data_IF_881569336665
#
_entry.id   IF_881569336665
#
_cell.length_a   1.000
_cell.length_b   1.000
_cell.length_c   1.000
_cell.angle_alpha   90.00
_cell.angle_beta   90.00
_cell.angle_gamma   90.00
#
_symmetry.space_group_name_H-M   'P 1'
#
loop_
_entity.id
_entity.type
_entity.pdbx_description
1 polymer ?
#
# COMPACT_ATOMS: atom_id res chain seq x y z
N UNK A 1 6.71 -30.64 35.42
CA UNK A 1 6.01 -29.06 35.88
C UNK A 1 5.12 -28.96 35.46
N UNK A 2 3.78 -28.59 36.41
CA UNK A 2 2.72 -27.73 36.04
C UNK A 2 2.55 -26.25 36.25
N UNK A 3 2.49 -25.55 35.11
CA UNK A 3 2.64 -24.28 35.44
C UNK A 3 0.96 -24.00 36.15
N UNK A 4 1.03 -23.26 37.60
CA UNK A 4 -0.25 -23.02 37.81
C UNK A 4 -0.56 -21.53 36.91
N UNK A 5 -1.90 -21.52 36.49
CA UNK A 5 -2.52 -20.36 36.17
C UNK A 5 -2.40 -19.06 37.73
N UNK A 6 -1.64 -17.96 37.22
CA UNK A 6 -1.48 -16.44 37.99
C UNK A 6 -2.49 -15.58 37.53
N UNK A 7 -3.35 -14.82 38.32
CA UNK A 7 -3.83 -14.02 38.28
C UNK A 7 -2.88 -13.01 37.65
N UNK A 8 -3.65 -12.34 36.23
CA UNK A 8 -2.48 -11.07 35.83
C UNK A 8 -1.80 -10.12 37.01
N UNK A 9 -0.71 -9.83 37.05
CA UNK A 9 0.26 -9.09 37.76
C UNK A 9 0.25 -8.03 37.19
N UNK A 10 -0.32 -6.95 37.54
CA UNK A 10 0.42 -5.63 36.76
C UNK A 10 2.08 -5.03 36.31
N UNK A 11 2.56 -5.13 35.80
CA UNK A 11 3.92 -4.59 35.51
C UNK A 11 3.91 -3.36 36.08
N UNK A 12 4.66 -2.95 36.92
CA UNK A 12 4.90 -1.74 37.52
C UNK A 12 6.33 -1.04 37.36
N UNK A 13 6.47 0.36 37.31
CA UNK A 13 7.99 0.64 36.78
C UNK A 13 8.42 1.02 35.21
N UNK A 14 7.34 0.43 34.33
CA UNK A 14 7.34 1.11 33.15
C UNK A 14 6.98 2.44 32.55
N UNK A 15 7.89 2.89 31.60
CA UNK A 15 7.32 4.32 31.58
C UNK A 15 7.09 4.58 29.68
N UNK A 16 6.67 5.48 29.10
CA UNK A 16 6.52 5.22 28.10
C UNK A 16 7.87 5.79 27.75
N UNK A 17 8.33 5.49 26.48
CA UNK A 17 9.45 6.65 26.03
C UNK A 17 8.82 8.31 25.23
N UNK A 18 8.96 9.30 25.54
CA UNK A 18 8.67 10.11 23.96
C UNK A 18 8.87 9.91 23.11
N UNK A 19 7.32 10.09 22.46
CA UNK A 19 7.57 9.68 20.86
C UNK A 19 7.56 11.27 19.97
N UNK A 20 9.11 11.43 19.36
CA UNK A 20 9.36 12.77 18.47
C UNK A 20 9.03 12.15 16.94
N UNK A 21 9.15 13.65 16.27
CA UNK A 21 9.44 13.39 15.09
C UNK A 21 10.61 12.93 14.45
N UNK A 22 11.48 12.77 15.24
CA UNK A 22 12.74 11.93 15.32
C UNK A 22 12.95 10.34 15.34
N UNK A 23 11.61 10.06 16.13
CA UNK A 23 11.33 8.17 16.68
C UNK A 23 10.58 8.03 15.18
N UNK A 24 9.45 8.58 14.74
CA UNK A 24 9.20 8.64 13.53
C UNK A 24 10.12 8.15 12.48
N UNK A 25 11.30 8.91 11.79
CA UNK A 25 12.53 8.94 11.27
C UNK A 25 13.15 7.80 11.47
N UNK A 26 13.87 7.24 12.82
CA UNK A 26 14.50 6.52 13.09
C UNK A 26 13.84 5.15 12.44
N UNK A 27 12.34 5.24 12.75
CA UNK A 27 11.27 3.82 12.59
C UNK A 27 12.02 3.92 10.76
N UNK A 28 11.44 4.81 10.18
CA UNK A 28 11.24 4.59 8.92
C UNK A 28 12.73 4.27 8.12
N UNK A 29 13.77 4.33 8.68
CA UNK A 29 14.79 4.22 8.40
C UNK A 29 15.46 2.86 8.63
N UNK A 30 14.83 2.09 9.73
CA UNK A 30 15.44 1.21 10.13
C UNK A 30 14.20 -0.01 9.15
N UNK A 31 13.25 0.54 8.80
CA UNK A 31 12.22 -0.34 7.89
C UNK A 31 12.21 -0.11 6.47
N UNK A 32 12.93 0.77 5.44
CA UNK A 32 13.80 1.15 4.60
C UNK A 32 13.96 -0.15 3.76
N UNK A 33 14.57 -0.97 4.68
CA UNK A 33 15.58 -2.32 4.17
C UNK A 33 14.44 -3.68 3.81
N UNK A 34 13.38 -3.33 4.55
CA UNK A 34 12.36 -4.61 4.46
C UNK A 34 11.30 -4.74 3.53
N UNK A 35 11.23 -5.84 2.65
CA UNK A 35 10.01 -5.89 1.83
C UNK A 35 8.35 -6.01 2.43
N UNK A 36 7.30 -4.91 1.93
CA UNK A 36 6.42 -5.25 2.42
C UNK A 36 5.34 -4.17 1.05
N UNK A 37 4.00 -5.03 1.20
CA UNK A 37 3.20 -4.48 0.28
C UNK A 37 2.18 -3.13 0.41
N UNK A 38 2.02 -3.19 1.66
CA UNK A 38 1.26 -2.14 2.12
C UNK A 38 1.74 -1.59 3.56
N UNK A 39 1.86 -0.53 3.89
CA UNK A 39 2.41 0.15 5.36
C UNK A 39 0.73 1.08 5.81
N UNK A 40 0.47 1.48 7.27
CA UNK A 40 -0.10 2.12 7.50
C UNK A 40 0.63 2.80 8.56
N UNK A 41 0.21 4.70 8.40
CA UNK A 41 0.47 5.37 9.81
C UNK A 41 -0.86 5.54 10.22
N UNK A 42 -1.41 5.65 11.89
CA UNK A 42 -2.56 5.62 12.56
C UNK A 42 -1.85 6.91 13.12
N UNK A 43 -2.05 8.28 12.59
CA UNK A 43 -1.69 9.56 13.46
C UNK A 43 -2.50 10.48 12.27
N UNK A 44 -2.74 11.80 13.35
CA UNK A 44 -3.80 12.62 13.10
C UNK A 44 -2.92 14.09 13.14
N UNK A 45 -1.47 14.04 13.25
CA UNK A 45 -0.87 14.73 12.61
C UNK A 45 -0.33 15.06 11.34
N UNK A 46 -0.23 16.28 10.77
CA UNK A 46 0.26 16.19 9.90
C UNK A 46 1.46 16.46 9.21
N UNK A 47 1.98 16.83 9.79
CA UNK A 47 3.91 16.77 10.01
C UNK A 47 4.25 15.13 9.91
N UNK A 48 3.75 14.23 10.35
CA UNK A 48 3.44 12.85 10.11
C UNK A 48 3.23 12.61 9.00
N UNK A 49 1.96 12.61 8.72
CA UNK A 49 1.16 11.83 7.57
C UNK A 49 2.34 12.80 6.46
N UNK A 50 2.78 13.43 6.09
CA UNK A 50 3.92 14.03 5.27
C UNK A 50 5.06 13.56 4.59
N UNK A 51 5.66 13.48 6.49
CA UNK A 51 6.97 12.48 6.37
C UNK A 51 6.85 11.30 5.86
N UNK A 52 5.68 10.58 6.20
CA UNK A 52 5.45 9.10 5.62
C UNK A 52 5.23 9.15 4.06
N UNK A 53 4.31 9.81 3.81
CA UNK A 53 4.22 10.40 1.86
C UNK A 53 5.37 10.50 1.61
N UNK A 54 6.49 11.49 1.96
CA UNK A 54 7.68 11.60 1.24
C UNK A 54 8.75 10.59 1.35
N UNK A 55 8.56 9.80 2.35
CA UNK A 55 9.27 8.25 2.22
C UNK A 55 8.58 7.42 1.47
N UNK A 56 6.93 6.99 0.99
CA UNK A 56 6.70 6.82 -0.07
C UNK A 56 6.94 7.06 -1.26
N UNK A 57 6.83 8.09 -1.31
CA UNK A 57 7.44 8.79 -2.71
C UNK A 57 8.72 8.61 -3.01
N UNK A 58 9.72 8.81 -2.34
CA UNK A 58 10.88 8.47 -2.71
C UNK A 58 11.32 7.24 -2.17
N UNK A 59 10.82 6.17 -2.16
CA UNK A 59 11.01 4.83 -2.25
C UNK A 59 10.44 4.39 -3.76
N UNK A 60 9.13 4.71 -3.98
CA UNK A 60 8.77 4.44 -5.26
C UNK A 60 9.40 5.09 -6.54
N UNK A 61 9.78 5.87 -6.22
CA UNK A 61 9.88 6.96 -7.68
C UNK A 61 11.82 6.91 -7.71
N UNK A 62 12.52 6.83 -6.72
CA UNK A 62 13.86 7.08 -7.01
C UNK A 62 14.21 5.72 -6.61
N UNK A 63 13.94 5.18 -6.01
CA UNK A 63 14.79 3.51 -5.39
C UNK A 63 13.48 2.07 -5.70
N UNK A 64 12.43 2.32 -6.44
CA UNK A 64 11.90 1.47 -7.32
C UNK A 64 11.34 0.25 -6.19
N UNK A 65 11.32 0.97 -5.10
CA UNK A 65 10.19 0.07 -4.10
C UNK A 65 8.97 0.22 -3.99
N UNK A 66 8.45 -0.80 -4.21
CA UNK A 66 6.92 -0.13 -4.66
C UNK A 66 5.92 -1.14 -3.32
N UNK A 67 5.00 -0.25 -2.83
CA UNK A 67 4.42 -0.36 -1.79
C UNK A 67 3.44 0.48 -1.71
N UNK A 68 2.51 0.38 -0.94
CA UNK A 68 1.24 1.00 -1.03
C UNK A 68 0.89 1.68 0.29
N UNK A 69 0.83 3.48 0.74
CA UNK A 69 0.80 3.49 2.21
C UNK A 69 -0.20 4.15 2.84
N UNK A 70 -1.13 3.71 3.82
CA UNK A 70 -2.42 3.83 4.07
C UNK A 70 -2.49 5.23 5.36
N UNK A 71 -2.96 6.25 5.10
CA UNK A 71 -2.68 7.36 6.04
C UNK A 71 -4.79 7.92 6.04
N UNK A 72 -4.49 8.85 7.18
CA UNK A 72 -6.00 9.23 7.63
C UNK A 72 -5.85 10.78 7.00
N UNK A 73 -7.22 10.77 6.54
CA UNK A 73 -7.77 12.42 6.05
C UNK A 73 -6.34 13.17 5.40
N UNK A 74 -5.64 12.49 4.43
CA UNK A 74 -5.06 13.16 3.66
C UNK A 74 -5.21 13.37 2.01
N UNK A 75 -6.15 13.56 1.73
CA UNK A 75 -6.11 13.38 0.02
C UNK A 75 -5.45 14.91 -0.89
N UNK A 76 -4.85 15.64 -0.08
CA UNK A 76 -3.67 16.37 -0.92
C UNK A 76 -2.17 15.66 -0.96
N UNK A 77 -2.34 14.81 -1.00
CA UNK A 77 -0.98 13.68 -1.22
C UNK A 77 -1.16 13.49 -3.38
N UNK A 78 -2.16 13.49 -3.80
CA UNK A 78 -2.13 13.51 -5.05
C UNK A 78 -1.06 12.57 -5.52
N UNK A 79 -1.41 10.91 -5.14
CA UNK A 79 -0.22 10.25 -5.68
C UNK A 79 -0.96 9.16 -5.66
N UNK A 80 -0.02 8.02 -6.62
CA UNK A 80 -1.19 6.82 -7.00
C UNK A 80 -0.59 5.70 -5.86
N UNK A 81 0.42 5.97 -4.87
CA UNK A 81 1.18 5.16 -3.73
C UNK A 81 0.51 5.55 -2.40
N UNK A 82 -0.61 6.79 -2.43
CA UNK A 82 -0.98 6.87 -1.10
C UNK A 82 -2.68 6.56 -1.21
N UNK A 83 -2.90 5.75 -0.15
CA UNK A 83 -4.77 5.64 0.23
C UNK A 83 -5.16 6.56 0.97
N UNK A 84 -6.02 7.67 1.09
CA UNK A 84 -6.44 8.50 2.32
C UNK A 84 -7.96 7.86 2.86
N UNK A 85 -8.04 7.44 4.15
CA UNK A 85 -8.97 7.47 4.86
C UNK A 85 -9.70 8.43 4.82
N UNK A 86 -11.28 8.90 4.38
CA UNK A 86 -11.89 9.75 5.00
C UNK A 86 -12.61 9.68 6.49
N UNK A 87 -13.06 8.18 6.89
CA UNK A 87 -13.57 7.99 7.97
C UNK A 87 -12.80 8.03 9.37
N UNK A 88 -13.37 8.77 9.95
CA UNK A 88 -13.44 9.21 11.46
C UNK A 88 -13.58 7.88 12.31
N UNK A 89 -13.08 7.42 13.39
CA UNK A 89 -13.49 6.45 14.37
C UNK A 89 -14.05 7.18 15.27
N UNK A 90 -14.94 6.63 15.71
CA UNK A 90 -16.14 6.91 16.53
C UNK A 90 -15.89 6.66 18.41
N UNK A 91 -15.44 5.55 18.12
CA UNK A 91 -14.87 4.87 19.29
C UNK A 91 -14.92 5.86 20.89
N UNK A 92 -14.86 5.53 21.65
CA UNK A 92 -15.27 6.47 23.09
C UNK A 92 -13.35 6.03 23.15
N UNK A 93 -13.34 7.27 24.05
CA UNK A 93 -11.27 7.38 24.41
C UNK A 93 -11.34 6.36 25.22
N UNK A 94 -10.67 5.30 25.91
CA UNK A 94 -10.44 4.41 27.00
C UNK A 94 -9.53 5.27 27.72
N UNK A 95 -9.66 5.80 28.81
CA UNK A 95 -8.96 6.30 30.20
C UNK A 95 -8.50 5.51 30.51
N UNK A 96 -7.02 5.17 30.79
CA UNK A 96 -6.12 4.28 30.98
C UNK A 96 -6.44 5.20 32.45
N UNK A 97 -5.33 3.66 33.61
CA UNK A 97 -5.63 4.02 34.95
C UNK A 97 -4.57 5.78 35.01
N UNK A 98 -3.89 6.27 34.45
CA UNK A 98 -3.21 7.17 34.58
C UNK A 98 -4.24 8.77 34.62
N UNK A 99 -5.80 8.07 33.25
CA UNK A 99 -6.37 8.90 33.34
C UNK A 99 -6.01 10.10 31.94
N UNK A 100 -4.99 9.23 31.26
CA UNK A 100 -4.92 9.51 29.36
C UNK A 100 -5.52 9.03 28.80
N UNK A 101 -6.10 9.89 27.53
CA UNK A 101 -6.32 9.44 26.47
C UNK A 101 -5.49 8.23 25.37
N UNK A 102 -6.12 6.63 26.14
CA UNK A 102 -5.16 6.02 25.48
C UNK A 102 -6.29 5.31 24.25
N UNK A 103 -5.68 4.88 22.97
CA UNK A 103 -6.47 4.35 21.54
C UNK A 103 -7.86 3.80 21.69
N UNK A 104 -8.64 4.11 20.64
CA UNK A 104 -8.42 4.54 19.34
C UNK A 104 -8.24 5.74 19.24
N UNK A 105 -7.51 6.48 18.07
CA UNK A 105 -7.72 7.74 17.69
C UNK A 105 -8.45 7.64 16.61
N UNK A 106 -8.50 9.05 15.98
CA UNK A 106 -9.40 9.13 14.86
C UNK A 106 -9.23 8.83 13.83
N UNK A 107 -8.06 7.85 13.72
CA UNK A 107 -6.93 7.50 12.64
C UNK A 107 -7.56 6.08 12.54
N UNK A 108 -7.93 5.46 13.48
CA UNK A 108 -7.90 4.06 13.83
C UNK A 108 -8.33 3.10 12.29
N UNK A 109 -9.32 3.92 11.87
CA UNK A 109 -9.66 2.74 10.84
C UNK A 109 -8.84 2.54 9.54
N UNK A 110 -7.20 2.83 9.96
CA UNK A 110 -5.69 2.69 8.85
C UNK A 110 -5.37 1.17 9.16
N UNK A 111 -5.57 0.84 10.41
CA UNK A 111 -5.60 -0.74 10.56
C UNK A 111 -6.00 -1.71 9.94
N UNK A 112 -7.63 -1.44 9.72
CA UNK A 112 -8.35 -2.18 9.15
C UNK A 112 -7.73 -2.05 7.11
N UNK A 113 -7.57 -0.97 6.74
CA UNK A 113 -7.62 -0.84 5.28
C UNK A 113 -6.04 -1.01 4.75
N UNK A 114 -5.05 -0.85 6.02
CA UNK A 114 -4.13 -1.40 5.85
C UNK A 114 -4.13 -2.76 5.44
N UNK A 115 -4.66 -3.71 6.48
CA UNK A 115 -4.66 -4.95 6.21
C UNK A 115 -5.64 -5.71 4.87
N UNK A 116 -6.31 -4.84 5.12
CA UNK A 116 -7.41 -5.06 3.69
C UNK A 116 -6.82 -4.69 2.74
N UNK A 117 -5.94 -4.15 2.05
CA UNK A 117 -5.31 -3.86 0.85
C UNK A 117 -4.05 -4.70 0.71
N UNK A 118 -3.66 -4.62 2.04
CA UNK A 118 -1.93 -5.98 1.82
C UNK A 118 -2.33 -7.30 1.55
N UNK A 119 -4.20 -7.62 2.17
CA UNK A 119 -4.36 -8.92 1.88
C UNK A 119 -5.09 -9.32 1.01
N UNK A 120 -5.46 -8.05 0.21
CA UNK A 120 -5.91 -8.29 -1.39
C UNK A 120 -5.03 -9.40 -1.97
N UNK A 121 -5.91 -10.11 -2.83
CA UNK A 121 -5.56 -11.02 -4.53
C UNK A 121 -5.20 -9.90 -5.58
N UNK A 122 -4.17 -10.08 -6.25
CA UNK A 122 -3.66 -9.04 -7.01
C UNK A 122 -4.93 -9.18 -8.24
N UNK A 123 -5.41 -10.19 -8.39
CA UNK A 123 -6.16 -10.28 -8.71
C UNK A 123 -8.53 -9.50 -8.80
N UNK A 124 -8.16 -8.55 -7.11
CA UNK A 124 -9.08 -8.58 -6.79
C UNK A 124 -9.41 -7.06 -6.01
N UNK A 125 -9.81 -6.78 -5.87
CA UNK A 125 -10.38 -5.41 -5.36
C UNK A 125 -11.17 -5.56 -3.94
N UNK A 126 -10.93 -4.59 -2.88
CA UNK A 126 -11.37 -4.13 -1.92
C UNK A 126 -12.19 -3.94 -2.36
N UNK A 127 -13.16 -2.93 -3.26
CA UNK A 127 -14.62 -1.93 -3.40
C UNK A 127 -15.78 -3.27 -3.12
N UNK A 128 -16.81 -2.56 -1.96
CA UNK A 128 -17.59 -3.21 -1.41
C UNK A 128 -17.71 -4.37 -0.36
N UNK A 129 -16.05 -4.49 -0.03
CA UNK A 129 -15.85 -5.07 1.10
C UNK A 129 -16.43 -4.66 2.37
N UNK A 130 -17.31 -5.43 2.92
CA UNK A 130 -17.37 -5.49 4.57
C UNK A 130 -16.37 -4.92 5.26
N UNK A 131 -16.85 -3.57 5.77
CA UNK A 131 -16.11 -3.36 6.93
C UNK A 131 -16.17 -4.37 8.12
N UNK A 132 -15.35 -5.14 8.96
CA UNK A 132 -15.50 -6.25 9.85
C UNK A 132 -14.22 -5.67 10.92
N UNK A 133 -13.70 -4.70 11.07
CA UNK A 133 -12.61 -4.22 11.60
C UNK A 133 -13.54 -3.76 13.34
N UNK A 134 -12.26 -3.98 14.20
CA UNK A 134 -12.63 -3.36 15.43
C UNK A 134 -13.21 -2.23 16.08
N UNK A 135 -13.30 -1.04 15.48
CA UNK A 135 -13.60 0.21 15.80
C UNK A 135 -14.81 0.20 15.10
N UNK A 136 -15.44 1.55 15.78
CA UNK A 136 -16.90 2.05 15.42
C UNK A 136 -16.02 3.02 14.27
N UNK A 137 -16.97 3.31 12.93
CA UNK A 137 -16.49 4.43 12.17
C UNK A 137 -17.63 4.99 11.61
N UNK A 138 -17.28 6.24 11.15
CA UNK A 138 -18.37 7.37 10.67
C UNK A 138 -18.84 6.86 8.83
N UNK A 139 -19.88 6.72 9.17
CA UNK A 139 -20.23 5.85 7.84
C UNK A 139 -21.75 6.42 7.17
N UNK A 140 -22.27 7.41 7.76
CA UNK A 140 -23.57 7.80 7.83
C UNK A 140 -23.05 9.48 6.73
N UNK A 141 -23.19 9.44 5.53
CA UNK A 141 -22.38 10.32 4.25
C UNK A 141 -23.77 10.75 3.52
N UNK A 142 -24.24 11.43 3.28
CA UNK A 142 -24.93 12.09 2.57
C UNK A 142 -24.44 11.71 0.58
N UNK A 143 -25.25 11.47 -0.44
CA UNK A 143 -24.66 11.08 -1.88
C UNK A 143 -23.78 12.15 -2.13
N UNK A 144 -23.94 13.38 -1.51
CA UNK A 144 -23.04 14.53 -2.18
C UNK A 144 -21.63 14.51 -1.85
N UNK A 145 -21.59 14.11 -0.31
CA UNK A 145 -20.40 13.97 0.48
C UNK A 145 -19.43 12.74 0.22
N UNK A 146 -20.47 11.74 -0.41
CA UNK A 146 -19.64 10.19 -1.34
C UNK A 146 -19.43 10.77 -2.52
N UNK A 147 -19.91 11.52 -3.35
CA UNK A 147 -19.17 11.90 -4.63
C UNK A 147 -18.61 13.03 -4.37
N UNK A 148 -18.48 13.57 -3.47
CA UNK A 148 -17.17 14.84 -3.27
C UNK A 148 -15.90 13.99 -2.49
N UNK A 149 -16.16 12.62 -2.13
CA UNK A 149 -15.20 11.92 -1.44
C UNK A 149 -14.16 11.43 -2.28
N UNK A 150 -14.78 10.98 -3.43
CA UNK A 150 -14.20 10.11 -4.22
C UNK A 150 -13.70 11.11 -5.50
N UNK A 151 -13.79 12.49 -5.23
CA UNK A 151 -13.48 13.34 -6.73
C UNK A 151 -12.54 13.94 -6.21
N UNK A 152 -12.58 14.02 -4.85
CA UNK A 152 -11.00 14.38 -3.72
C UNK A 152 -9.99 12.93 -3.62
N UNK A 153 -10.03 11.79 -3.93
CA UNK A 153 -9.21 10.69 -4.07
C UNK A 153 -9.30 10.41 -2.39
N UNK A 154 -10.53 10.49 -2.25
CA UNK A 154 -10.65 10.06 -0.81
C UNK A 154 -11.49 8.64 -0.87
N UNK A 155 -10.92 7.39 0.30
CA UNK A 155 -11.20 6.11 0.62
C UNK A 155 -12.28 6.45 1.52
N UNK A 156 -13.59 5.89 1.09
CA UNK A 156 -14.05 6.01 1.88
C UNK A 156 -15.00 4.92 2.41
N UNK A 157 -15.61 4.46 3.62
CA UNK A 157 -16.22 3.69 3.93
C UNK A 157 -17.99 4.51 4.21
N UNK A 158 -18.68 3.44 3.55
CA UNK A 158 -20.41 4.11 3.60
C UNK A 158 -21.18 3.16 4.20
N UNK A 159 -22.38 3.48 4.44
CA UNK A 159 -23.74 2.73 5.13
C UNK A 159 -24.05 2.17 3.79
N UNK A 160 -24.57 0.44 3.87
CA UNK A 160 -25.31 0.20 2.63
C UNK A 160 -26.00 -0.83 3.22
N UNK A 161 -27.33 -0.20 3.91
CA UNK A 161 -28.14 -0.82 4.61
C UNK A 161 -28.17 -0.85 6.47
N UNK A 162 -27.86 -2.38 6.56
CA UNK A 162 -26.77 -2.17 7.82
C UNK A 162 -25.32 -2.85 8.30
N UNK A 163 -24.59 -2.65 7.09
CA UNK A 163 -23.33 -2.98 6.86
C UNK A 163 -22.83 -1.82 6.24
N UNK A 164 -21.50 -1.81 6.94
CA UNK A 164 -20.51 -0.35 6.70
C UNK A 164 -19.87 -1.28 5.47
N UNK A 165 -19.50 -0.78 4.17
CA UNK A 165 -18.43 -1.12 3.61
C UNK A 165 -17.73 0.03 2.69
N UNK A 166 -16.54 -0.70 1.88
CA UNK A 166 -15.89 0.05 1.29
C UNK A 166 -16.97 0.58 -0.43
N UNK A 167 -16.68 2.09 -0.23
CA UNK A 167 -17.10 2.50 -1.87
C UNK A 167 -16.82 2.31 -2.68
N UNK A 168 -15.48 2.30 -2.47
CA UNK A 168 -14.50 2.61 -4.08
C UNK A 168 -13.23 2.22 -3.75
N UNK A 169 -12.20 1.57 -4.23
CA UNK A 169 -10.86 1.08 -3.62
C UNK A 169 -9.95 2.01 -4.89
N UNK A 170 -10.11 2.85 -3.97
CA UNK A 170 -8.94 4.97 -4.68
C UNK A 170 -7.69 5.03 -3.85
N UNK A 171 -7.31 5.48 -4.54
CA UNK A 171 -5.86 6.19 -4.26
C UNK A 171 -6.30 7.43 -4.21
N UNK A 172 -5.09 8.44 -3.54
CA UNK A 172 -5.51 9.93 -3.42
C UNK A 172 -4.58 10.95 -4.70
N UNK A 173 -4.45 9.91 -5.73
CA UNK A 173 -4.42 10.14 -6.86
C UNK A 173 -5.34 11.23 -7.63
N UNK A 174 -5.81 12.88 -8.20
CA UNK A 174 -6.81 13.39 -9.13
C UNK A 174 -6.25 13.82 -9.86
N UNK A 175 -4.98 14.18 -9.91
CA UNK A 175 -4.11 15.18 -11.12
C UNK A 175 -3.72 13.69 -11.99
N UNK A 176 -4.29 14.03 -13.08
CA UNK A 176 -3.75 13.30 -14.28
C UNK A 176 -2.51 13.90 -15.17
N UNK A 177 -1.92 12.99 -16.09
CA UNK A 177 -0.81 13.76 -17.15
C UNK A 177 -0.68 12.64 -17.88
N UNK A 178 -0.36 13.12 -19.18
CA UNK A 178 -0.08 12.09 -20.71
C UNK A 178 0.74 11.09 -20.23
N UNK A 179 1.08 10.51 -19.00
CA UNK A 179 2.19 9.37 -18.47
C UNK A 179 0.74 8.44 -17.73
N UNK A 180 0.19 9.21 -16.19
CA UNK A 180 -0.72 8.23 -15.75
C UNK A 180 -1.70 9.18 -15.64
N UNK A 181 -2.95 8.26 -16.60
CA UNK A 181 -4.34 8.56 -16.58
C UNK A 181 -5.53 8.13 -15.66
N UNK A 182 -6.53 8.15 -15.92
CA UNK A 182 -7.21 8.15 -14.78
C UNK A 182 -7.18 6.23 -14.04
N UNK A 183 -7.08 5.65 -14.92
CA UNK A 183 -6.80 3.73 -14.46
C UNK A 183 -5.83 3.85 -13.39
N UNK A 184 -4.87 4.76 -12.97
CA UNK A 184 -3.83 4.31 -11.99
C UNK A 184 -4.63 5.36 -10.80
N UNK A 185 -5.87 6.01 -10.60
CA UNK A 185 -6.49 6.01 -9.67
C UNK A 185 -7.03 4.75 -8.96
N UNK A 186 -7.32 3.69 -9.74
CA UNK A 186 -7.46 2.49 -8.68
C UNK A 186 -6.35 1.88 -8.26
N UNK A 187 -6.87 1.27 -6.81
CA UNK A 187 -5.34 0.47 -5.77
C UNK A 187 -5.56 -0.91 -6.68
N UNK A 188 -6.35 -1.31 -7.17
CA UNK A 188 -6.17 -2.86 -7.90
C UNK A 188 -5.25 -2.74 -9.00
N UNK A 189 -5.54 -1.62 -9.57
CA UNK A 189 -4.07 -1.39 -10.99
C UNK A 189 -2.74 -1.10 -10.63
N UNK A 190 -3.08 -0.50 -9.37
CA UNK A 190 -1.23 -0.35 -8.48
C UNK A 190 -0.93 -1.72 -7.70
N UNK A 191 -1.52 -2.49 -7.77
CA UNK A 191 -1.54 -3.30 -6.91
C UNK A 191 -0.47 -4.30 -8.00
N UNK A 192 -1.76 -4.15 -8.76
CA UNK A 192 -0.67 -5.35 -10.05
C UNK A 192 0.64 -4.53 -10.78
N UNK A 193 0.77 -3.32 -11.15
CA UNK A 193 1.84 -2.78 -11.39
C UNK A 193 3.19 -2.83 -10.10
N UNK A 194 2.52 -2.72 -9.01
CA UNK A 194 3.38 -3.05 -7.95
C UNK A 194 3.72 -4.23 -7.96
N UNK A 195 3.02 -5.47 -8.04
CA UNK A 195 3.60 -6.81 -8.18
C UNK A 195 4.45 -7.45 -9.11
N UNK A 196 3.97 -6.54 -10.31
CA UNK A 196 5.18 -6.65 -11.02
C UNK A 196 6.32 -6.23 -11.11
N UNK A 197 6.51 -5.05 -10.83
CA UNK A 197 7.93 -4.25 -10.63
C UNK A 197 8.45 -4.87 -9.36
N UNK A 198 7.94 -5.63 -8.40
CA UNK A 198 8.36 -6.23 -7.22
C UNK A 198 9.13 -7.81 -7.62
N UNK A 199 7.80 -8.65 -8.36
CA UNK A 199 8.67 -9.51 -8.90
C UNK A 199 9.48 -9.79 -10.23
N UNK A 200 9.68 -8.81 -10.75
CA UNK A 200 10.72 -8.65 -11.87
C UNK A 200 12.04 -8.22 -10.96
N UNK A 201 12.37 -7.32 -10.44
CA UNK A 201 13.14 -6.93 -9.45
C UNK A 201 13.72 -8.04 -8.22
N UNK A 202 13.04 -8.82 -8.08
CA UNK A 202 13.18 -9.87 -7.36
C UNK A 202 14.09 -11.01 -8.31
N UNK A 203 13.14 -11.50 -9.18
CA UNK A 203 13.80 -12.30 -10.31
C UNK A 203 15.52 -12.13 -10.64
N UNK A 204 15.37 -10.60 -11.15
CA UNK A 204 16.92 -9.89 -11.52
C UNK A 204 17.68 -10.02 -10.54
N UNK A 205 17.47 -9.53 -9.02
CA UNK A 205 18.47 -9.96 -7.86
C UNK A 205 19.21 -11.15 -7.49
N UNK A 206 17.99 -12.33 -8.13
CA UNK A 206 17.63 -13.60 -7.16
C UNK A 206 18.54 -14.19 -8.32
N UNK A 207 18.68 -13.92 -9.57
CA UNK A 207 18.94 -15.17 -10.99
C UNK A 207 20.03 -14.36 -11.76
N UNK A 208 19.76 -13.22 -12.01
CA UNK A 208 20.76 -12.21 -12.80
C UNK A 208 22.23 -11.84 -12.31
N UNK A 209 21.81 -10.64 -11.15
CA UNK A 209 22.57 -10.07 -10.68
C UNK A 209 24.14 -10.91 -10.18
N UNK A 210 25.45 -10.73 -11.06
CA UNK A 210 26.67 -11.42 -10.83
C UNK A 210 26.74 -12.48 -11.24
N UNK A 211 25.77 -13.43 -12.07
CA UNK A 211 25.59 -14.75 -12.34
C UNK A 211 25.33 -14.67 -13.71
N UNK A 212 25.12 -14.36 -14.05
CA UNK A 212 24.56 -14.32 -15.98
C UNK A 212 25.53 -13.22 -16.22
N UNK A 213 25.96 -13.19 -17.59
CA UNK A 213 26.66 -12.48 -18.54
C UNK A 213 25.59 -11.36 -19.21
N UNK A 214 25.62 -10.27 -19.55
CA UNK A 214 24.65 -9.25 -20.07
C UNK A 214 25.06 -9.21 -21.64
N UNK A 215 24.96 -10.49 -21.98
CA UNK A 215 24.65 -10.76 -23.35
C UNK A 215 23.75 -11.53 -23.85
N UNK A 216 23.49 -11.43 -25.24
CA UNK A 216 22.10 -11.72 -25.89
C UNK A 216 21.59 -13.06 -25.39
N UNK A 217 22.63 -14.35 -25.41
CA UNK A 217 21.53 -15.16 -24.38
C UNK A 217 21.54 -15.08 -23.13
N UNK A 218 22.09 -14.32 -22.44
CA UNK A 218 21.79 -14.15 -20.97
C UNK A 218 20.33 -13.08 -20.76
N UNK A 219 20.28 -11.83 -21.70
CA UNK A 219 19.21 -11.13 -21.73
C UNK A 219 17.49 -11.66 -22.23
N UNK A 220 18.28 -12.88 -23.41
CA UNK A 220 16.98 -13.46 -23.98
C UNK A 220 16.32 -14.73 -22.35
N UNK A 221 17.35 -15.31 -21.39
CA UNK A 221 17.00 -16.15 -20.86
C UNK A 221 16.40 -15.29 -19.78
N UNK A 222 16.57 -13.64 -19.55
CA UNK A 222 15.72 -12.42 -18.47
C UNK A 222 14.46 -12.60 -19.06
N UNK A 223 14.37 -12.32 -20.52
CA UNK A 223 12.73 -12.04 -21.32
C UNK A 223 12.20 -13.14 -21.09
N UNK A 224 12.81 -14.78 -20.67
CA UNK A 224 11.84 -15.50 -20.77
C UNK A 224 11.13 -15.71 -19.19
N UNK A 225 11.70 -15.43 -18.97
CA UNK A 225 11.46 -14.82 -17.00
C UNK A 225 10.42 -13.98 -16.62
N UNK A 226 10.97 -13.24 -17.40
CA UNK A 226 9.75 -11.75 -17.21
C UNK A 226 8.44 -12.36 -18.14
N UNK A 227 8.13 -12.72 -19.21
CA UNK A 227 7.11 -13.58 -19.78
C UNK A 227 6.56 -14.60 -18.87
N UNK A 228 7.00 -15.01 -18.29
CA UNK A 228 6.76 -16.07 -17.56
C UNK A 228 5.89 -15.87 -16.52
N UNK A 229 6.32 -14.65 -15.55
CA UNK A 229 5.48 -13.80 -14.98
C UNK A 229 4.23 -13.36 -15.12
N UNK A 230 4.47 -12.61 -16.36
CA UNK A 230 3.10 -12.07 -16.69
C UNK A 230 2.16 -13.28 -17.36
N UNK A 231 2.35 -14.09 -17.73
CA UNK A 231 1.78 -15.42 -18.27
C UNK A 231 1.31 -15.46 -17.19
N UNK A 232 1.45 -15.87 -15.99
CA UNK A 232 0.86 -16.44 -14.63
C UNK A 232 -0.17 -15.22 -14.20
N UNK A 233 0.55 -13.95 -14.55
CA UNK A 233 -0.73 -12.41 -13.42
C UNK A 233 -1.93 -12.81 -14.83
N UNK A 234 -1.74 -13.91 -16.25
CA UNK A 234 -2.81 -13.38 -16.88
C UNK A 234 -3.64 -14.40 -16.72
N UNK A 235 -3.25 -15.95 -16.21
CA UNK A 235 -3.65 -17.20 -15.64
C UNK A 235 -4.51 -16.81 -14.27
N UNK A 236 -3.92 -15.84 -13.44
CA UNK A 236 -5.02 -15.35 -12.40
C UNK A 236 -6.14 -14.31 -12.56
N UNK A 237 -5.96 -13.63 -14.35
CA UNK A 237 -7.37 -12.72 -14.37
C UNK A 237 -6.73 -11.08 -13.57
N UNK A 238 -5.29 -11.05 -13.44
CA UNK A 238 -4.77 -9.97 -12.94
C UNK A 238 -4.36 -8.65 -14.25
N UNK A 239 -4.33 -9.68 -14.66
CA UNK A 239 -4.11 -8.82 -16.60
C UNK A 239 -4.36 -9.02 -17.40
N UNK A 240 -4.91 -8.93 -18.74
CA UNK A 240 -5.49 -9.38 -20.04
C UNK A 240 -4.83 -8.83 -20.82
N UNK A 241 -4.79 -9.56 -22.15
CA UNK A 241 -4.01 -9.47 -23.85
C UNK A 241 -2.86 -9.97 -24.11
N UNK A 242 -2.03 -10.35 -22.77
CA UNK A 242 -0.48 -10.07 -22.62
C UNK A 242 -0.11 -11.20 -23.85
N UNK A 243 1.36 -10.57 -24.30
CA UNK A 243 1.61 -11.47 -25.38
C UNK A 243 3.11 -11.17 -25.19
N UNK A 244 3.86 -12.09 -25.70
CA UNK A 244 5.59 -12.28 -25.33
C UNK A 244 6.19 -11.34 -25.72
N UNK A 245 5.59 -10.59 -26.75
CA UNK A 245 5.96 -8.95 -27.55
C UNK A 245 6.00 -8.14 -26.94
N UNK A 246 5.02 -8.17 -25.88
CA UNK A 246 4.59 -7.15 -25.04
C UNK A 246 5.73 -6.85 -23.78
N UNK A 247 7.12 -7.26 -23.71
CA UNK A 247 8.15 -7.03 -23.35
C UNK A 247 9.29 -7.34 -24.25
N UNK A 248 10.09 -6.77 -23.78
CA UNK A 248 11.27 -6.41 -24.63
C UNK A 248 12.93 -5.84 -23.51
N UNK A 249 13.86 -7.05 -24.17
CA UNK A 249 14.76 -6.44 -23.16
C UNK A 249 15.93 -6.78 -23.94
N UNK A 250 16.74 -5.38 -23.54
CA UNK A 250 18.03 -5.19 -24.55
C UNK A 250 19.36 -4.44 -23.24
N UNK A 251 20.54 -4.39 -24.06
CA UNK A 251 21.48 -3.50 -23.33
C UNK A 251 21.35 -2.41 -23.33
N UNK A 252 20.83 -1.85 -22.15
CA UNK A 252 21.61 -0.12 -21.88
C UNK A 252 22.69 0.44 -21.64
N UNK A 253 22.50 1.44 -20.91
CA UNK A 253 24.01 2.50 -21.76
C UNK A 253 25.59 1.71 -21.61
N UNK A 254 25.55 1.04 -20.68
CA UNK A 254 26.82 0.18 -20.39
C UNK A 254 26.86 -1.35 -20.62
N UNK A 255 27.77 -1.93 -20.66
CA UNK A 255 27.86 -3.71 -20.43
C UNK A 255 26.90 -4.06 -19.27
N UNK A 256 26.81 -3.30 -17.92
CA UNK A 256 26.34 -4.33 -16.99
C UNK A 256 25.44 -3.47 -16.53
N UNK A 257 24.50 -2.87 -17.56
CA UNK A 257 23.00 -2.38 -17.31
C UNK A 257 22.12 -3.26 -18.34
N UNK A 258 20.84 -3.22 -17.84
CA UNK A 258 19.74 -3.52 -18.99
C UNK A 258 18.89 -2.94 -18.50
N UNK A 259 17.65 -3.02 -20.41
CA UNK A 259 16.49 -2.20 -20.10
C UNK A 259 15.16 -3.17 -20.40
N UNK A 260 14.20 -2.90 -19.71
CA UNK A 260 13.09 -3.77 -19.64
C UNK A 260 12.17 -2.65 -20.15
N UNK A 261 11.56 -3.16 -21.29
CA UNK A 261 10.25 -2.45 -21.85
C UNK A 261 9.33 -3.19 -21.23
N UNK A 262 8.16 -3.37 -20.76
CA UNK A 262 6.64 -4.00 -20.84
C UNK A 262 5.46 -3.04 -21.00
N UNK A 263 4.53 -3.80 -21.86
CA UNK A 263 3.41 -3.40 -21.84
C UNK A 263 2.06 -4.52 -21.20
N UNK A 264 1.32 -3.99 -20.61
CA UNK A 264 0.39 -4.54 -19.55
C UNK A 264 -1.05 -4.31 -19.44
N UNK A 265 -1.58 -5.00 -19.46
CA UNK A 265 -3.20 -4.03 -19.51
C UNK A 265 -3.63 -5.14 -18.15
N UNK A 266 -3.96 -3.99 -16.50
CA UNK A 266 -4.75 -4.42 -15.68
C UNK A 266 -6.03 -5.11 -15.76
N UNK A 267 -6.62 -5.77 -15.50
CA UNK A 267 -8.27 -5.82 -15.24
C UNK A 267 -8.85 -5.53 -14.63
#
# INVERSE_FOLDING_TARGET
>A
FELAPVSGAALTGGTNGEITGTSYQNYLDKIESYAYNTMGVVTTDEVIKRLYVSFNKRLRDEMGIKFQLVVYDYPKADYLGVISIKNKCLDGVYKGDDGKKVYPNEAAAVYWTTGAEGGCKVNASVQNRAYDGEYTVEAEYTQAELIAAVKAGEFVFHSVNDDIRVLDDINTMVSTTDTFGDVFKDNQTIRVCDQIANDDALVFANKYIGRVPNDEPGRNALWMDLVKINQELQKLRAIENFKDTDVVVYQGDTKKSVVVEMAVTPV
#
